data_IF_615446743511
#
_entry.id   IF_615446743511
#
_cell.length_a   1.000
_cell.length_b   1.000
_cell.length_c   1.000
_cell.angle_alpha   90.00
_cell.angle_beta   90.00
_cell.angle_gamma   90.00
#
_symmetry.space_group_name_H-M   'P 1'
#
loop_
_entity.id
_entity.type
_entity.pdbx_description
1 polymer ?
#
# COMPACT_ATOMS: atom_id res chain seq x y z
N UNK A 1 -6.45 -5.32 -16.91
CA UNK A 1 -5.91 -4.15 -17.40
C UNK A 1 -4.45 -4.95 -17.06
N UNK A 2 -3.42 -4.22 -17.89
CA UNK A 2 -1.90 -4.83 -17.70
C UNK A 2 -0.90 -3.71 -16.88
N UNK A 3 -0.21 -4.33 -15.99
CA UNK A 3 0.58 -3.69 -15.02
C UNK A 3 1.75 -2.97 -15.97
N UNK A 4 1.46 -1.70 -16.09
CA UNK A 4 2.04 -0.55 -16.67
C UNK A 4 3.82 -0.67 -15.93
N UNK A 5 5.23 -0.40 -16.49
CA UNK A 5 6.28 0.06 -15.78
C UNK A 5 6.16 1.05 -15.64
N UNK A 6 7.08 1.29 -13.94
CA UNK A 6 7.09 2.89 -13.86
C UNK A 6 6.46 3.49 -13.37
N UNK A 7 4.77 2.81 -12.79
CA UNK A 7 4.09 3.70 -12.44
C UNK A 7 3.64 2.90 -11.15
N UNK A 8 3.18 3.52 -10.34
CA UNK A 8 2.18 2.66 -9.09
C UNK A 8 0.85 2.77 -9.70
N UNK A 9 0.65 1.41 -10.07
CA UNK A 9 -0.98 0.83 -10.35
C UNK A 9 -1.51 0.36 -9.56
N UNK A 10 -2.50 1.14 -9.65
CA UNK A 10 -3.66 0.97 -8.63
C UNK A 10 -4.47 0.25 -8.94
N UNK A 11 -5.51 -0.43 -8.85
CA UNK A 11 -6.65 -1.61 -9.58
C UNK A 11 -7.71 -1.75 -8.34
N UNK A 12 -8.87 -0.99 -8.63
CA UNK A 12 -10.11 -1.31 -8.22
C UNK A 12 -10.87 -1.92 -8.76
N UNK A 13 -11.11 -3.00 -7.55
CA UNK A 13 -12.35 -4.34 -7.70
C UNK A 13 -13.34 -4.71 -7.24
N UNK A 14 -14.18 -5.31 -7.91
CA UNK A 14 -15.78 -5.14 -7.11
C UNK A 14 -15.56 -6.26 -5.43
N UNK A 15 -14.52 -6.80 -5.55
CA UNK A 15 -14.61 -7.38 -4.03
C UNK A 15 -12.56 -8.39 -4.18
N UNK A 16 -12.21 -8.57 -3.02
CA UNK A 16 -11.04 -8.74 -3.01
C UNK A 16 -11.18 -10.09 -1.84
N UNK A 17 -10.95 -11.23 -2.05
CA UNK A 17 -10.34 -12.46 -1.30
C UNK A 17 -8.95 -12.69 -0.42
N UNK A 18 -9.01 -13.06 0.26
CA UNK A 18 -7.80 -13.48 0.88
C UNK A 18 -7.30 -14.63 0.19
N UNK A 19 -5.72 -14.89 -0.07
CA UNK A 19 -5.11 -15.50 -0.99
C UNK A 19 -4.76 -16.77 0.16
N UNK A 20 -4.83 -16.31 1.73
CA UNK A 20 -4.04 -17.53 2.87
C UNK A 20 -5.20 -18.01 3.46
N UNK A 21 -6.30 -17.18 3.19
CA UNK A 21 -7.62 -17.61 3.82
C UNK A 21 -8.99 -17.51 2.67
N UNK A 22 -9.11 -17.77 2.21
CA UNK A 22 -10.30 -17.63 0.89
C UNK A 22 -12.11 -17.45 1.53
N UNK A 23 -12.21 -17.21 3.03
CA UNK A 23 -13.06 -17.67 3.66
C UNK A 23 -12.82 -15.63 3.81
N UNK A 24 -12.19 -15.24 3.93
CA UNK A 24 -12.03 -13.90 4.23
C UNK A 24 -11.67 -12.98 3.45
N UNK A 25 -12.67 -11.87 3.74
CA UNK A 25 -12.17 -10.80 2.23
C UNK A 25 -11.37 -9.29 2.83
N UNK A 26 -10.46 -9.32 1.49
CA UNK A 26 -9.81 -8.27 2.52
C UNK A 26 -10.17 -6.70 1.58
N UNK A 27 -9.83 -5.73 2.33
CA UNK A 27 -10.32 -4.71 1.48
C UNK A 27 -9.09 -3.55 0.76
N UNK A 28 -8.11 -4.32 0.83
CA UNK A 28 -6.51 -3.88 -0.17
C UNK A 28 -5.35 -4.74 0.18
N UNK A 29 -4.24 -4.80 -0.82
CA UNK A 29 -3.25 -5.33 -0.51
C UNK A 29 -2.10 -4.93 -1.85
N UNK A 30 -1.15 -4.70 -1.29
CA UNK A 30 -0.28 -4.57 -1.98
C UNK A 30 0.49 -5.55 -2.01
N UNK A 31 0.57 -5.68 -3.75
CA UNK A 31 0.96 -7.52 -4.33
C UNK A 31 2.17 -6.88 -4.49
N UNK A 32 3.19 -7.90 -4.59
CA UNK A 32 4.27 -8.09 -5.39
C UNK A 32 4.96 -9.17 -5.85
N UNK A 33 5.44 -9.98 -6.91
CA UNK A 33 5.80 -10.96 -7.64
C UNK A 33 6.91 -10.90 -6.45
N UNK A 34 7.57 -11.98 -6.05
CA UNK A 34 9.07 -12.28 -5.10
C UNK A 34 10.04 -12.38 -6.45
N UNK A 35 10.18 -12.98 -7.79
CA UNK A 35 10.86 -13.26 -8.17
C UNK A 35 11.42 -12.08 -9.13
N UNK A 36 10.52 -10.85 -9.49
CA UNK A 36 10.15 -9.59 -10.20
C UNK A 36 9.54 -8.28 -8.94
N UNK A 37 10.63 -8.44 -8.45
CA UNK A 37 10.11 -7.24 -7.28
C UNK A 37 9.48 -5.98 -7.82
N UNK A 38 9.75 -5.39 -9.02
CA UNK A 38 9.48 -4.34 -10.00
C UNK A 38 8.01 -4.40 -10.34
N UNK A 39 7.59 -5.56 -10.40
CA UNK A 39 5.91 -6.06 -10.73
C UNK A 39 5.38 -5.96 -9.29
N UNK A 40 4.82 -5.05 -9.36
CA UNK A 40 3.88 -5.13 -7.60
C UNK A 40 2.89 -3.67 -8.49
N UNK A 41 1.90 -4.32 -7.54
CA UNK A 41 0.55 -3.00 -7.62
C UNK A 41 -0.26 -3.34 -6.25
N UNK A 42 -1.24 -2.20 -6.04
CA UNK A 42 -2.02 -1.97 -5.19
C UNK A 42 -3.18 -2.38 -5.92
N UNK A 43 -4.09 -3.36 -4.85
CA UNK A 43 -5.42 -3.34 -5.39
C UNK A 43 -6.53 -3.40 -4.18
N UNK A 44 -7.38 -2.35 -4.72
CA UNK A 44 -8.40 -1.98 -3.35
C UNK A 44 -9.88 -2.70 -3.66
N UNK A 45 -10.57 -3.23 -2.83
CA UNK A 45 -12.12 -3.44 -2.73
C UNK A 45 -12.60 -2.26 -3.26
N UNK A 46 -13.94 -2.30 -3.48
CA UNK A 46 -14.73 -1.40 -3.75
C UNK A 46 -15.17 -0.67 -2.61
N UNK A 47 -15.44 -1.55 -1.43
CA UNK A 47 -15.59 -1.39 -0.22
C UNK A 47 -14.76 -1.00 0.56
N UNK A 48 -14.00 -0.53 0.38
CA UNK A 48 -12.39 -0.15 0.89
C UNK A 48 -13.03 1.29 1.52
N UNK A 49 -12.32 1.20 2.82
CA UNK A 49 -12.64 2.50 3.71
C UNK A 49 -11.50 3.45 3.43
N UNK A 50 -11.75 4.74 3.66
CA UNK A 50 -10.67 5.99 3.07
C UNK A 50 -9.46 5.81 3.32
N UNK A 51 -8.54 5.30 4.24
CA UNK A 51 -7.32 4.84 4.75
C UNK A 51 -6.71 3.93 4.03
N UNK A 52 -7.72 3.02 3.51
CA UNK A 52 -7.17 1.89 2.98
C UNK A 52 -5.67 1.90 1.85
N UNK A 53 -5.99 2.98 0.75
CA UNK A 53 -5.01 3.25 -0.14
C UNK A 53 -3.38 4.26 0.60
N UNK A 54 -3.67 4.66 1.44
CA UNK A 54 -2.82 5.38 2.11
C UNK A 54 -2.07 4.01 2.56
N UNK A 55 -2.38 2.77 3.47
CA UNK A 55 -2.10 1.89 4.00
C UNK A 55 -1.78 0.81 3.44
N UNK A 56 -1.96 0.44 1.62
CA UNK A 56 -1.50 -0.27 0.72
C UNK A 56 0.03 0.94 0.20
N UNK A 57 -0.30 1.99 0.34
CA UNK A 57 0.81 2.56 -0.34
C UNK A 57 2.28 2.35 0.75
N UNK A 58 1.37 3.05 2.56
CA UNK A 58 2.82 2.84 3.12
C UNK A 58 3.37 1.17 3.27
N UNK A 59 3.26 0.28 2.48
CA UNK A 59 3.69 -1.02 2.20
C UNK A 59 4.35 -1.46 1.28
N UNK A 60 4.01 -0.17 0.16
CA UNK A 60 4.60 -0.31 -1.01
C UNK A 60 5.94 0.95 -1.07
N UNK A 61 5.85 1.68 -0.17
CA UNK A 61 7.11 2.31 0.49
C UNK A 61 8.30 1.67 1.48
N UNK A 62 7.34 0.48 1.52
CA UNK A 62 8.29 -0.60 2.95
C UNK A 62 7.64 -0.39 4.10
N UNK A 63 6.62 0.28 4.62
CA UNK A 63 6.48 0.00 5.97
C UNK A 63 5.68 -0.72 6.52
N UNK A 64 6.08 -1.92 7.30
CA UNK A 64 5.29 -2.57 7.93
C UNK A 64 3.60 -2.39 9.12
N UNK A 65 3.37 -2.98 9.11
CA UNK A 65 1.75 -3.05 9.80
C UNK A 65 2.74 -2.23 11.38
N UNK A 66 1.49 -1.82 12.53
CA UNK A 66 1.72 -1.17 13.37
C UNK A 66 0.84 -1.49 14.05
N UNK A 67 1.46 -1.33 15.80
CA UNK A 67 0.38 -1.57 16.32
C UNK A 67 0.08 -0.35 17.28
N UNK A 68 0.28 0.82 16.72
CA UNK A 68 0.00 2.13 17.72
C UNK A 68 -1.29 2.15 17.00
N UNK A 69 -2.45 2.87 17.66
CA UNK A 69 -3.58 3.24 17.33
C UNK A 69 -3.77 4.19 16.61
N UNK A 70 -4.90 4.35 15.60
CA UNK A 70 -5.22 5.68 15.07
C UNK A 70 -3.55 5.69 13.97
N UNK A 71 -2.80 5.28 13.94
CA UNK A 71 -1.50 4.77 12.50
C UNK A 71 -2.14 4.50 11.27
N UNK A 72 -1.51 4.76 10.13
CA UNK A 72 -1.99 4.83 9.01
C UNK A 72 -1.77 2.94 8.66
N UNK A 73 -0.79 2.57 9.15
CA UNK A 73 -0.03 0.89 9.29
C UNK A 73 -0.85 0.26 10.37
N UNK A 74 -1.91 0.79 11.08
CA UNK A 74 -2.28 -0.04 12.50
C UNK A 74 -3.94 -0.50 11.53
N UNK A 75 -4.59 -1.66 12.57
CA UNK A 75 -5.55 -1.75 11.94
C UNK A 75 -7.07 -1.22 12.82
N UNK A 76 -6.18 -0.76 14.35
CA UNK A 76 -7.12 -0.27 15.26
C UNK A 76 -7.42 0.95 15.25
N UNK A 77 -8.31 1.09 15.45
CA UNK A 77 -8.99 2.87 15.29
C UNK A 77 -9.67 3.63 16.42
N UNK A 78 -9.50 4.32 17.33
CA UNK A 78 -10.12 5.09 18.01
C UNK A 78 -11.22 5.93 18.38
N UNK A 79 -11.36 6.78 17.36
CA UNK A 79 -11.79 7.70 16.53
C UNK A 79 -10.92 9.17 16.52
N UNK A 80 -9.55 8.58 16.97
CA UNK A 80 -8.80 9.53 16.61
C UNK A 80 -8.28 10.39 15.22
N UNK A 81 -7.67 11.64 14.49
CA UNK A 81 -7.43 11.50 13.47
C UNK A 81 -5.88 10.54 12.93
N UNK A 82 -6.32 10.17 11.77
CA UNK A 82 -5.10 8.73 11.20
C UNK A 82 -4.02 9.66 10.66
N UNK A 83 -2.96 9.02 10.97
CA UNK A 83 -1.26 9.61 10.57
C UNK A 83 -0.51 8.76 10.40
N UNK A 84 0.48 8.90 9.81
CA UNK A 84 2.00 8.34 9.69
C UNK A 84 2.48 9.12 10.81
N UNK A 85 3.75 8.29 11.44
CA UNK A 85 4.18 8.89 11.81
C UNK A 85 5.38 9.56 11.67
N UNK A 86 6.74 10.23 12.23
CA UNK A 86 8.06 10.73 11.80
C UNK A 86 8.46 10.23 11.02
N UNK A 87 8.42 9.01 11.54
CA UNK A 87 9.71 8.11 11.16
C UNK A 87 9.74 6.98 9.74
N UNK A 88 7.76 7.38 9.80
CA UNK A 88 7.04 6.20 8.43
C UNK A 88 7.48 7.15 7.37
N UNK A 89 7.05 8.89 7.68
CA UNK A 89 7.28 9.81 6.94
C UNK A 89 8.43 9.87 6.51
N UNK A 90 9.61 10.26 6.65
CA UNK A 90 11.05 9.56 6.25
C UNK A 90 11.09 8.89 5.56
N UNK A 91 10.90 7.72 6.20
CA UNK A 91 11.19 6.28 5.20
C UNK A 91 10.65 6.23 4.16
N UNK A 92 9.18 7.08 3.83
CA UNK A 92 8.36 7.18 2.77
C UNK A 92 8.65 7.77 1.51
N UNK A 93 9.77 9.10 2.49
CA UNK A 93 9.99 10.40 1.23
C UNK A 93 11.34 9.53 1.40
N UNK A 94 12.23 9.24 2.24
CA UNK A 94 13.35 8.46 1.44
C UNK A 94 13.18 6.79 0.59
N UNK A 95 12.43 6.20 0.20
CA UNK A 95 12.55 5.39 -0.86
C UNK A 95 11.33 5.96 -1.94
N UNK A 96 10.46 7.07 -1.80
CA UNK A 96 10.05 7.65 -2.83
C UNK A 96 11.04 8.61 -4.35
N UNK A 97 12.21 9.27 -3.36
CA UNK A 97 13.43 9.96 -3.68
C UNK A 97 14.33 8.61 -4.58
N UNK A 98 14.45 7.31 -3.57
CA UNK A 98 15.38 6.78 -4.19
C UNK A 98 14.50 5.63 -5.52
N UNK A 99 13.20 5.60 -5.81
CA UNK A 99 12.46 5.11 -6.54
C UNK A 99 12.81 6.39 -8.02
N UNK A 100 12.55 7.48 -7.78
CA UNK A 100 12.88 8.85 -8.82
C UNK A 100 14.21 8.21 -9.18
N UNK A 101 15.40 8.63 -8.65
CA UNK A 101 16.37 8.45 -8.69
C UNK A 101 17.32 7.35 -9.49
N UNK A 102 16.70 5.97 -9.07
CA UNK A 102 16.70 5.06 -10.07
C UNK A 102 16.02 4.31 -11.05
N UNK A 103 15.12 5.79 -11.73
CA UNK A 103 13.81 5.47 -12.81
C UNK A 103 12.92 4.49 -12.52
N UNK A 104 12.89 3.91 -11.23
CA UNK A 104 11.80 2.98 -10.75
C UNK A 104 10.46 3.23 -11.03
N UNK A 105 10.44 4.77 -10.68
CA UNK A 105 8.91 5.39 -10.85
C UNK A 105 9.32 6.28 -11.80
N UNK A 106 8.00 7.03 -12.53
CA UNK A 106 8.47 8.08 -13.37
C UNK A 106 8.07 9.20 -12.77
N UNK A 107 8.28 10.44 -12.72
CA UNK A 107 7.45 11.62 -12.33
C UNK A 107 6.34 11.83 -13.03
N UNK A 108 5.61 12.64 -11.98
CA UNK A 108 4.30 12.83 -12.80
C UNK A 108 4.56 14.50 -13.17
#
# INVERSE_FOLDING_TARGET
AAIEARRINVMVVASLRDVDDPRRFRMGVHWRRRATPERRCVILAASALPTVLAHELGHFFGLGHSGTDDNVMSYTRTGAPVSFDAAQIEKIRTSARRYAASKALDPA
#
